data_IF_935392426551
#
_entry.id   IF_935392426551
#
_cell.length_a   1.000
_cell.length_b   1.000
_cell.length_c   1.000
_cell.angle_alpha   90.00
_cell.angle_beta   90.00
_cell.angle_gamma   90.00
#
_symmetry.space_group_name_H-M   'P 1'
#
loop_
_entity.id
_entity.type
_entity.pdbx_description
1 polymer ?
#
# COMPACT_ATOMS: atom_id res chain seq x y z
N UNK A 1 -13.38 -10.45 -29.98
CA UNK A 1 -14.59 -10.34 -30.38
C UNK A 1 -15.35 -11.28 -29.85
N UNK A 2 -16.02 -10.90 -28.72
CA UNK A 2 -17.71 -11.94 -28.71
C UNK A 2 -18.60 -10.42 -27.92
N UNK A 3 -19.24 -10.41 -28.64
CA UNK A 3 -20.71 -9.74 -28.39
C UNK A 3 -21.93 -10.05 -27.38
N UNK A 4 -21.73 -8.99 -26.42
CA UNK A 4 -23.03 -9.44 -25.82
C UNK A 4 -24.51 -8.95 -26.26
N UNK A 5 -25.49 -9.84 -26.20
CA UNK A 5 -26.83 -9.02 -26.48
C UNK A 5 -27.44 -7.68 -26.06
N UNK A 6 -27.99 -6.58 -26.91
CA UNK A 6 -28.96 -5.80 -26.02
C UNK A 6 -30.17 -6.41 -25.80
N UNK A 7 -30.79 -6.14 -24.22
CA UNK A 7 -31.96 -6.89 -23.74
C UNK A 7 -32.70 -5.70 -23.12
N UNK A 8 -33.06 -5.32 -23.56
CA UNK A 8 -35.03 -4.62 -23.82
C UNK A 8 -34.85 -4.03 -22.31
N UNK A 9 -34.62 -2.08 -22.40
CA UNK A 9 -35.70 -1.14 -21.11
C UNK A 9 -36.98 -1.23 -22.34
N UNK A 10 -38.33 -1.62 -22.04
CA UNK A 10 -39.49 -0.83 -22.55
C UNK A 10 -40.66 -0.96 -21.06
N UNK A 11 -40.84 -0.13 -20.88
CA UNK A 11 -42.28 0.29 -19.70
C UNK A 11 -42.03 -0.38 -18.59
N UNK A 12 -41.80 0.69 -17.60
CA UNK A 12 -42.96 1.39 -16.57
C UNK A 12 -43.08 2.98 -16.50
N UNK A 13 -44.82 3.36 -17.00
CA UNK A 13 -45.20 4.56 -17.08
C UNK A 13 -46.35 4.41 -16.18
N UNK A 14 -46.26 5.41 -14.95
CA UNK A 14 -47.59 5.66 -14.28
C UNK A 14 -47.79 5.12 -13.07
N UNK A 15 -47.49 5.47 -11.67
CA UNK A 15 -48.45 5.56 -10.54
C UNK A 15 -47.47 5.89 -8.84
N UNK A 16 -47.39 6.89 -8.16
CA UNK A 16 -47.83 7.21 -6.93
C UNK A 16 -46.47 7.78 -6.44
N UNK A 17 -45.96 9.18 -6.13
CA UNK A 17 -45.09 9.79 -5.52
C UNK A 17 -45.21 8.68 -4.17
N UNK A 18 -44.27 8.18 -4.14
CA UNK A 18 -44.04 8.26 -2.33
C UNK A 18 -42.70 8.91 -1.93
N UNK A 19 -42.80 9.64 -1.24
CA UNK A 19 -41.71 10.45 -0.72
C UNK A 19 -40.77 9.38 0.02
N UNK A 20 -40.00 8.98 -0.59
CA UNK A 20 -38.88 8.03 0.63
C UNK A 20 -37.96 9.05 1.15
N UNK A 21 -38.89 9.22 2.49
CA UNK A 21 -38.24 10.01 3.67
C UNK A 21 -37.19 9.35 4.01
N UNK A 22 -35.68 10.04 3.77
CA UNK A 22 -34.43 9.10 3.75
C UNK A 22 -34.39 8.81 5.27
N UNK A 23 -34.65 7.79 5.66
CA UNK A 23 -34.14 7.83 7.19
C UNK A 23 -32.69 7.76 7.58
N UNK A 24 -32.32 8.64 8.41
CA UNK A 24 -31.48 9.18 9.05
C UNK A 24 -30.70 7.82 9.38
N UNK A 25 -29.38 7.07 8.33
CA UNK A 25 -28.77 6.08 9.07
C UNK A 25 -27.75 6.94 9.68
N UNK A 26 -28.10 7.09 11.17
CA UNK A 26 -26.85 7.61 12.34
C UNK A 26 -25.80 6.75 11.73
N UNK A 27 -24.87 6.74 10.65
CA UNK A 27 -23.32 6.29 10.39
C UNK A 27 -22.39 6.01 11.91
N UNK A 28 -22.62 4.96 11.78
CA UNK A 28 -22.14 4.21 13.30
C UNK A 28 -20.68 4.29 13.07
N UNK A 29 -19.80 4.98 13.61
CA UNK A 29 -18.14 5.38 13.48
C UNK A 29 -17.65 3.48 14.03
N UNK A 30 -16.54 3.06 12.64
CA UNK A 30 -16.11 1.46 13.28
C UNK A 30 -15.86 1.34 14.84
N UNK A 31 -16.35 0.19 15.47
CA UNK A 31 -16.19 -0.34 16.71
C UNK A 31 -14.68 -0.37 16.73
N UNK A 32 -14.13 -0.70 17.86
CA UNK A 32 -13.12 -1.15 18.24
C UNK A 32 -12.82 -1.57 19.49
N UNK A 33 -12.07 -3.25 19.86
CA UNK A 33 -12.32 -3.70 20.96
C UNK A 33 -10.71 -4.91 20.88
N UNK A 34 -10.70 -4.53 22.18
CA UNK A 34 -9.12 -5.49 22.69
C UNK A 34 -9.71 -6.73 23.44
N UNK A 35 -9.48 -8.06 23.03
CA UNK A 35 -9.48 -9.00 23.55
C UNK A 35 -8.91 -9.32 24.48
N UNK A 36 -9.09 -10.31 25.40
CA UNK A 36 -8.58 -10.69 26.60
C UNK A 36 -7.08 -11.21 26.20
N UNK A 37 -6.93 -11.66 24.87
CA UNK A 37 -5.48 -12.22 24.76
C UNK A 37 -4.86 -11.30 23.99
N UNK A 38 -4.85 -9.67 24.12
CA UNK A 38 -4.40 -8.47 23.92
C UNK A 38 -4.98 -8.63 22.43
N UNK A 39 -5.51 -9.29 20.94
CA UNK A 39 -5.99 -8.75 19.72
C UNK A 39 -6.57 -7.87 19.51
N UNK A 40 -6.62 -6.75 18.46
CA UNK A 40 -7.24 -6.01 18.73
C UNK A 40 -7.46 -5.93 17.33
N UNK A 41 -9.33 -5.67 17.48
CA UNK A 41 -10.32 -6.28 16.65
C UNK A 41 -11.27 -4.45 16.32
N UNK A 42 -11.46 -4.32 15.21
CA UNK A 42 -12.00 -3.37 14.16
C UNK A 42 -13.29 -3.78 13.37
N UNK A 43 -14.47 -3.49 13.91
CA UNK A 43 -15.98 -3.74 12.98
C UNK A 43 -16.68 -2.33 12.56
N UNK A 44 -16.85 -2.49 11.25
CA UNK A 44 -17.87 -1.40 10.49
C UNK A 44 -18.49 -2.27 10.05
N UNK A 45 -19.83 -1.62 10.25
CA UNK A 45 -20.93 -2.04 9.37
C UNK A 45 -20.68 -1.94 7.89
N UNK A 46 -20.94 -2.36 7.00
CA UNK A 46 -20.46 -2.11 5.51
C UNK A 46 -21.66 -1.03 4.91
N UNK A 47 -21.62 -0.10 4.36
CA UNK A 47 -22.52 0.77 3.87
C UNK A 47 -23.00 0.48 2.61
N UNK A 48 -22.52 -0.79 1.95
CA UNK A 48 -23.12 -1.80 0.73
C UNK A 48 -24.47 -2.78 1.71
N UNK A 49 -25.27 -2.44 0.31
CA UNK A 49 -26.56 -3.98 0.57
C UNK A 49 -26.30 -5.35 0.00
N UNK A 50 -24.87 -5.32 -0.45
CA UNK A 50 -24.27 -6.78 -0.86
C UNK A 50 -24.24 -7.29 -0.20
N UNK A 51 -24.54 -8.93 0.33
CA UNK A 51 -24.47 -9.75 1.69
C UNK A 51 -22.98 -10.17 1.51
N UNK A 52 -21.73 -9.28 1.25
CA UNK A 52 -20.45 -9.56 1.08
C UNK A 52 -19.80 -8.84 2.51
N UNK A 53 -18.49 -9.59 3.41
CA UNK A 53 -18.11 -9.14 4.30
C UNK A 53 -16.75 -9.58 3.86
N UNK A 54 -16.20 -8.19 3.66
CA UNK A 54 -14.46 -8.31 4.34
C UNK A 54 -13.59 -8.49 5.31
N UNK A 55 -12.65 -9.17 5.28
CA UNK A 55 -12.15 -9.93 7.06
C UNK A 55 -10.38 -9.79 6.52
N UNK A 56 -9.97 -9.26 7.21
CA UNK A 56 -8.41 -8.83 7.20
C UNK A 56 -7.55 -8.61 8.57
N UNK A 57 -6.90 -9.70 8.64
CA UNK A 57 -6.10 -10.14 9.43
C UNK A 57 -4.49 -9.60 9.05
N UNK A 58 -4.21 -8.43 10.19
CA UNK A 58 -2.72 -7.32 9.54
C UNK A 58 -1.88 -8.09 10.97
N UNK A 59 -0.35 -8.70 10.47
CA UNK A 59 0.61 -8.87 11.59
C UNK A 59 1.28 -7.67 11.16
N UNK A 60 1.52 -7.13 12.51
CA UNK A 60 2.75 -5.84 12.59
C UNK A 60 4.33 -6.74 12.56
N UNK A 61 4.16 -7.32 11.64
CA UNK A 61 5.86 -7.47 10.39
C UNK A 61 5.95 -7.56 9.47
N UNK A 62 7.06 -7.13 8.72
CA UNK A 62 6.94 -6.57 7.16
C UNK A 62 9.24 -6.48 7.25
N UNK A 63 9.10 -6.40 6.23
CA UNK A 63 10.47 -6.19 5.69
C UNK A 63 11.43 -5.35 6.58
N UNK A 64 10.88 -4.10 7.19
CA UNK A 64 11.37 -3.34 8.13
C UNK A 64 11.63 -4.18 9.50
N UNK A 65 11.29 -4.87 9.85
CA UNK A 65 11.64 -5.68 10.72
C UNK A 65 12.89 -6.89 10.75
N UNK A 66 13.02 -7.25 9.51
CA UNK A 66 14.00 -7.88 8.92
C UNK A 66 16.06 -7.52 9.29
N UNK A 67 16.67 -8.50 10.18
CA UNK A 67 17.94 -8.55 10.29
C UNK A 67 18.64 -8.56 8.62
N UNK A 68 19.74 -8.59 7.82
CA UNK A 68 20.47 -8.81 6.95
C UNK A 68 20.75 -10.03 6.95
N UNK A 69 20.69 -11.09 8.00
CA UNK A 69 20.57 -12.57 8.20
C UNK A 69 18.96 -13.35 7.60
N UNK A 70 18.32 -12.70 7.90
CA UNK A 70 17.05 -12.65 7.43
C UNK A 70 15.85 -12.24 6.51
N UNK A 71 16.48 -11.35 5.99
CA UNK A 71 16.22 -10.36 4.41
C UNK A 71 15.18 -11.80 3.73
N UNK A 72 13.75 -10.92 3.98
CA UNK A 72 12.89 -12.03 3.31
C UNK A 72 11.88 -12.86 3.97
N UNK A 73 12.16 -13.32 5.44
CA UNK A 73 11.78 -13.80 5.91
C UNK A 73 10.10 -13.53 6.27
N UNK A 74 9.70 -12.43 6.30
CA UNK A 74 8.36 -12.31 6.31
C UNK A 74 7.55 -12.26 5.21
N UNK A 75 7.90 -12.33 4.11
CA UNK A 75 7.37 -13.03 3.00
C UNK A 75 7.33 -14.56 2.76
N UNK A 76 8.21 -15.13 3.15
CA UNK A 76 8.63 -16.35 3.00
C UNK A 76 7.28 -17.31 4.63
N UNK A 77 7.32 -16.67 5.36
CA UNK A 77 6.49 -16.91 6.66
C UNK A 77 4.70 -16.64 5.55
N UNK A 78 4.62 -15.76 5.36
CA UNK A 78 3.43 -15.89 4.47
C UNK A 78 3.02 -16.82 3.84
N UNK A 79 3.74 -17.18 2.95
CA UNK A 79 3.48 -18.57 2.28
C UNK A 79 3.33 -19.51 2.64
N UNK A 80 4.35 -19.80 3.85
CA UNK A 80 4.15 -20.82 4.91
C UNK A 80 2.95 -21.43 5.67
N UNK A 81 2.74 -20.25 5.86
CA UNK A 81 1.07 -19.98 6.34
C UNK A 81 -0.15 -20.74 5.61
N UNK A 82 -0.20 -20.91 4.35
CA UNK A 82 -1.00 -21.42 3.55
C UNK A 82 -1.03 -23.23 3.53
N UNK A 83 0.48 -23.51 3.81
CA UNK A 83 0.47 -25.18 3.43
C UNK A 83 0.20 -25.89 4.47
N UNK A 84 -0.87 -25.07 5.55
CA UNK A 84 -1.38 -26.62 6.34
C UNK A 84 -1.38 -25.49 7.77
N UNK A 85 -2.40 -26.80 8.35
CA UNK A 85 -2.57 -27.35 10.17
C UNK A 85 -2.84 -28.38 10.45
N UNK A 86 -2.70 -28.31 11.94
CA UNK A 86 -3.16 -29.82 12.07
C UNK A 86 -4.53 -30.00 12.32
N UNK A 87 -5.56 -29.28 11.71
CA UNK A 87 -6.89 -29.54 11.17
C UNK A 87 -7.15 -29.59 9.89
N UNK A 88 -6.29 -29.09 9.15
CA UNK A 88 -6.48 -28.66 7.39
C UNK A 88 -5.16 -28.83 7.25
N UNK A 89 -4.44 -30.31 7.34
CA UNK A 89 -3.27 -30.85 7.38
C UNK A 89 -2.20 -30.94 5.43
N UNK A 90 -3.37 -30.31 4.92
CA UNK A 90 -2.60 -29.96 3.95
C UNK A 90 -3.12 -28.48 2.97
N UNK A 91 -1.86 -28.00 2.08
CA UNK A 91 -2.66 -26.10 1.18
C UNK A 91 -3.92 -26.45 0.73
N UNK A 92 -4.60 -27.71 0.02
CA UNK A 92 -5.56 -27.65 -0.71
C UNK A 92 -6.75 -27.97 0.59
N UNK A 93 -6.76 -28.60 1.86
CA UNK A 93 -7.71 -28.62 3.18
C UNK A 93 -7.69 -27.30 3.40
N UNK A 94 -6.96 -26.15 3.12
CA UNK A 94 -6.75 -24.69 3.76
C UNK A 94 -7.56 -24.06 2.83
N UNK A 95 -7.51 -24.29 1.20
CA UNK A 95 -7.97 -23.87 0.49
C UNK A 95 -9.50 -23.82 0.37
N UNK A 96 -9.81 -25.52 0.33
CA UNK A 96 -11.33 -25.85 -0.02
C UNK A 96 -12.40 -25.32 0.46
N UNK A 97 -12.09 -24.63 1.89
CA UNK A 97 -13.85 -24.00 2.34
C UNK A 97 -13.88 -22.52 1.53
N UNK A 98 -12.58 -22.20 1.21
CA UNK A 98 -13.10 -20.83 0.34
C UNK A 98 -13.43 -21.00 -0.98
N UNK A 99 -12.78 -22.34 -1.99
CA UNK A 99 -12.83 -22.54 -2.98
C UNK A 99 -14.24 -22.57 -3.62
N UNK A 100 -15.07 -23.63 -2.53
CA UNK A 100 -16.45 -24.49 -2.01
C UNK A 100 -17.28 -23.02 -1.64
N UNK A 101 -17.25 -21.93 -1.11
CA UNK A 101 -17.86 -21.03 -1.16
C UNK A 101 -17.71 -19.85 -2.44
N UNK A 102 -17.16 -19.89 -3.14
CA UNK A 102 -16.36 -18.87 -4.20
C UNK A 102 -15.42 -17.72 -3.63
N UNK A 103 -14.91 -17.66 -1.87
CA UNK A 103 -14.48 -16.89 -1.68
C UNK A 103 -13.65 -16.44 -2.30
N UNK A 104 -13.00 -15.11 -1.99
CA UNK A 104 -11.51 -14.76 -2.30
C UNK A 104 -10.73 -14.54 -0.74
N UNK A 105 -9.27 -15.35 -1.43
CA UNK A 105 -8.64 -15.60 0.05
C UNK A 105 -7.00 -14.82 -1.01
N UNK A 106 -6.04 -13.73 -0.52
CA UNK A 106 -4.93 -13.42 -0.34
C UNK A 106 -4.23 -13.34 0.87
N UNK A 107 -3.21 -12.88 0.15
CA UNK A 107 -2.00 -12.01 1.39
C UNK A 107 -1.43 -11.24 0.64
N UNK A 108 -1.04 -10.16 1.59
CA UNK A 108 0.44 -9.65 0.77
C UNK A 108 1.28 -9.00 2.34
N UNK A 109 2.42 -9.44 1.84
CA UNK A 109 3.67 -8.55 3.09
C UNK A 109 4.20 -7.10 2.35
N UNK A 110 3.75 -5.90 3.19
CA UNK A 110 4.75 -4.71 2.88
C UNK A 110 5.96 -4.75 3.46
N UNK A 111 6.45 -3.54 3.93
CA UNK A 111 7.41 -2.76 4.72
C UNK A 111 7.11 -3.45 5.94
N UNK A 112 5.97 -2.81 6.64
CA UNK A 112 5.83 -2.60 8.34
C UNK A 112 4.71 -3.80 8.56
N UNK A 113 4.31 -4.20 7.49
CA UNK A 113 2.65 -5.03 7.95
C UNK A 113 2.90 -6.47 6.73
N UNK A 114 2.27 -7.24 7.61
CA UNK A 114 2.02 -8.86 6.39
C UNK A 114 0.51 -9.23 6.61
N UNK A 115 -0.31 -8.81 5.61
CA UNK A 115 -2.09 -9.25 5.72
C UNK A 115 -2.77 -10.29 5.58
N UNK A 116 -3.33 -10.71 5.66
CA UNK A 116 -4.01 -11.51 4.86
C UNK A 116 -5.60 -11.28 4.93
N UNK A 117 -6.11 -11.37 3.40
CA UNK A 117 -7.46 -11.41 3.51
C UNK A 117 -8.00 -12.13 2.77
N UNK A 118 -9.95 -11.64 3.04
CA UNK A 118 -10.84 -12.88 3.04
C UNK A 118 -11.79 -11.87 2.47
N UNK A 119 -12.59 -12.33 0.94
CA UNK A 119 -14.22 -11.90 1.18
C UNK A 119 -14.73 -12.85 0.23
N UNK A 120 -15.38 -12.75 1.07
CA UNK A 120 -16.51 -13.91 1.17
C UNK A 120 -18.07 -13.48 1.90
N UNK A 121 -19.00 -14.31 0.95
CA UNK A 121 -20.77 -14.07 1.50
C UNK A 121 -21.53 -14.68 3.24
N UNK A 122 -21.78 -14.01 3.49
CA UNK A 122 -21.91 -13.34 4.81
C UNK A 122 -22.46 -15.05 5.12
N UNK A 123 -22.92 -16.05 4.62
CA UNK A 123 -22.60 -17.09 5.46
C UNK A 123 -21.71 -18.14 5.51
N UNK A 124 -20.62 -17.26 4.90
CA UNK A 124 -19.45 -18.33 4.92
C UNK A 124 -18.10 -17.89 5.93
N UNK A 125 -18.76 -16.74 7.09
CA UNK A 125 -18.03 -15.80 7.51
C UNK A 125 -17.51 -16.59 8.73
N UNK A 126 -18.16 -17.28 9.40
CA UNK A 126 -18.19 -17.96 10.66
C UNK A 126 -16.46 -19.08 10.03
N UNK A 127 -17.32 -20.56 9.19
CA UNK A 127 -15.91 -20.75 8.52
C UNK A 127 -14.69 -19.58 7.47
N UNK A 128 -14.83 -19.09 7.38
CA UNK A 128 -13.17 -17.86 6.92
C UNK A 128 -13.36 -17.87 8.10
N UNK A 129 -13.57 -17.28 9.33
CA UNK A 129 -12.66 -16.55 10.74
C UNK A 129 -12.24 -18.27 11.39
N UNK A 130 -12.63 -19.05 11.26
CA UNK A 130 -12.32 -20.61 11.67
C UNK A 130 -10.92 -20.91 11.08
N UNK A 131 -11.18 -21.11 9.14
CA UNK A 131 -9.98 -21.21 9.02
C UNK A 131 -9.18 -20.28 9.26
N UNK A 132 -8.69 -19.13 8.93
CA UNK A 132 -8.10 -17.47 8.88
C UNK A 132 -7.55 -18.13 10.59
N UNK A 133 -7.98 -17.91 11.54
CA UNK A 133 -7.45 -18.38 12.84
C UNK A 133 -6.71 -19.30 13.07
N UNK A 134 -7.10 -20.12 12.21
CA UNK A 134 -6.10 -21.42 12.41
C UNK A 134 -5.28 -21.73 11.42
N UNK A 135 -4.80 -21.10 10.65
CA UNK A 135 -3.76 -20.41 9.46
C UNK A 135 -3.09 -20.26 10.34
N UNK A 136 -3.16 -18.34 10.82
CA UNK A 136 -2.26 -17.64 11.48
C UNK A 136 -1.93 -18.33 12.52
N UNK A 137 -2.46 -18.60 13.53
CA UNK A 137 -1.65 -19.47 14.85
C UNK A 137 -1.56 -20.72 14.85
N UNK A 138 -1.78 -21.54 13.82
CA UNK A 138 -1.50 -22.99 14.30
C UNK A 138 -0.91 -23.42 12.88
N UNK A 139 -0.31 -22.82 12.24
CA UNK A 139 0.53 -23.08 10.57
C UNK A 139 1.47 -24.51 11.11
N UNK A 140 1.46 -25.35 10.39
CA UNK A 140 2.47 -26.60 10.97
C UNK A 140 4.38 -26.28 10.46
N UNK A 141 4.20 -25.66 9.64
CA UNK A 141 5.43 -24.55 9.04
C UNK A 141 6.44 -26.01 8.78
N UNK A 142 5.42 -27.04 7.93
CA UNK A 142 6.26 -28.18 7.70
C UNK A 142 8.18 -28.17 7.02
N UNK A 143 8.95 -28.71 7.53
CA UNK A 143 10.18 -28.84 6.75
C UNK A 143 9.91 -28.55 5.01
N UNK A 144 9.41 -29.87 4.93
CA UNK A 144 9.35 -30.43 3.81
C UNK A 144 9.07 -29.29 2.78
N UNK A 145 7.84 -28.68 3.24
CA UNK A 145 6.70 -27.71 2.49
C UNK A 145 7.95 -26.72 2.40
N UNK A 146 8.26 -25.73 3.45
CA UNK A 146 9.46 -25.29 3.68
C UNK A 146 10.59 -24.50 2.52
N UNK A 147 10.86 -25.74 2.43
CA UNK A 147 12.20 -25.73 1.36
C UNK A 147 11.30 -25.75 -0.05
N UNK A 148 10.18 -26.13 -0.14
CA UNK A 148 9.88 -26.05 -1.68
C UNK A 148 9.35 -24.88 -1.60
N UNK A 149 9.28 -24.25 -0.80
CA UNK A 149 8.10 -22.49 -0.82
C UNK A 149 9.39 -21.66 -0.78
N UNK A 150 10.10 -22.20 -0.45
CA UNK A 150 11.94 -21.17 -0.53
C UNK A 150 12.03 -20.96 -1.91
N UNK A 151 12.34 -22.05 -2.87
CA UNK A 151 12.89 -22.34 -4.09
C UNK A 151 11.33 -21.29 -4.58
N UNK A 152 10.04 -21.44 -4.17
CA UNK A 152 9.17 -20.76 -4.90
C UNK A 152 9.18 -19.03 -4.91
N UNK A 153 9.36 -18.61 -3.39
CA UNK A 153 9.80 -17.05 -3.56
C UNK A 153 10.88 -16.61 -3.98
N UNK A 154 11.81 -17.27 -3.86
CA UNK A 154 13.54 -17.48 -4.95
C UNK A 154 13.20 -16.89 -6.80
N UNK A 155 12.22 -17.65 -6.99
CA UNK A 155 11.57 -17.80 -8.63
C UNK A 155 10.78 -16.11 -8.72
N UNK A 156 9.68 -16.14 -7.74
CA UNK A 156 8.96 -14.91 -7.80
C UNK A 156 10.29 -13.57 -7.89
N UNK A 157 11.11 -13.56 -6.65
CA UNK A 157 12.14 -12.31 -6.60
C UNK A 157 12.89 -12.44 -8.23
N UNK A 158 13.21 -13.61 -8.51
CA UNK A 158 13.79 -13.33 -10.04
C UNK A 158 13.00 -12.86 -10.87
N UNK A 159 11.48 -13.00 -10.73
CA UNK A 159 10.57 -12.33 -11.80
C UNK A 159 10.47 -11.12 -11.51
N UNK A 160 10.46 -10.57 -10.27
CA UNK A 160 10.70 -8.80 -10.02
C UNK A 160 11.81 -8.61 -10.38
N UNK A 161 13.13 -9.27 -10.20
CA UNK A 161 14.33 -8.54 -11.02
C UNK A 161 14.20 -8.39 -12.38
N UNK A 162 13.79 -9.18 -13.34
CA UNK A 162 13.16 -9.16 -14.68
C UNK A 162 12.22 -8.07 -14.97
N UNK A 163 11.49 -7.97 -14.06
CA UNK A 163 10.46 -6.46 -14.06
C UNK A 163 11.52 -5.35 -13.88
N UNK A 164 10.98 -4.85 -14.90
CA UNK A 164 11.85 -3.20 -15.03
C UNK A 164 11.27 -2.30 -14.10
N UNK A 165 10.00 -2.06 -13.80
CA UNK A 165 9.17 -1.45 -12.90
C UNK A 165 9.73 -1.60 -11.42
N UNK A 166 9.72 -2.93 -11.12
CA UNK A 166 9.92 -3.55 -9.94
C UNK A 166 11.20 -3.10 -9.39
N UNK A 167 12.62 -3.53 -10.54
CA UNK A 167 13.72 -2.61 -10.32
C UNK A 167 13.92 -1.13 -10.08
N UNK A 168 13.41 -0.62 -10.54
CA UNK A 168 13.21 1.02 -10.41
C UNK A 168 12.44 1.09 -9.23
N UNK A 169 11.50 0.92 -8.74
CA UNK A 169 10.91 0.80 -7.51
C UNK A 169 11.86 0.41 -6.79
N UNK A 170 12.66 -0.40 -6.11
CA UNK A 170 13.27 -1.49 -5.70
C UNK A 170 14.99 -0.35 -5.40
N UNK A 171 15.38 0.41 -6.72
CA UNK A 171 16.14 0.94 -6.26
C UNK A 171 16.03 2.38 -6.45
N UNK A 172 14.98 3.19 -6.14
CA UNK A 172 14.82 4.35 -5.71
C UNK A 172 14.85 4.86 -4.35
N UNK A 173 14.40 3.14 -3.83
CA UNK A 173 13.31 2.92 -2.79
C UNK A 173 14.95 2.64 -1.44
N UNK A 174 16.21 1.98 -2.20
CA UNK A 174 16.94 1.53 -1.38
C UNK A 174 17.97 3.02 -1.60
N UNK A 175 17.84 3.99 -2.63
CA UNK A 175 18.48 5.35 -2.70
C UNK A 175 17.64 6.15 -1.68
N UNK A 176 16.46 6.09 -1.35
CA UNK A 176 15.54 7.16 -0.42
C UNK A 176 16.34 6.22 1.00
N UNK A 177 15.90 5.16 1.47
CA UNK A 177 15.99 5.25 2.40
C UNK A 177 17.35 4.06 3.09
N UNK A 178 18.68 4.55 1.86
CA UNK A 178 19.92 4.14 2.67
C UNK A 178 20.39 3.83 4.15
N UNK A 179 20.80 2.92 4.11
CA UNK A 179 21.56 2.62 6.10
C UNK A 179 20.51 2.49 6.94
N UNK A 180 18.80 2.76 6.54
CA UNK A 180 17.80 2.18 7.29
C UNK A 180 17.18 1.00 6.81
N UNK A 181 16.89 0.33 7.93
CA UNK A 181 16.00 -0.81 7.90
C UNK A 181 14.79 -0.52 6.81
N UNK A 182 14.06 0.36 6.43
CA UNK A 182 13.00 0.84 4.80
C UNK A 182 14.33 0.65 3.67
N UNK A 183 15.43 0.43 3.88
CA UNK A 183 16.05 0.23 2.50
C UNK A 183 15.54 -1.43 1.83
N UNK A 184 15.28 -2.22 3.13
CA UNK A 184 15.06 -3.75 2.75
C UNK A 184 13.73 -3.87 1.66
N UNK A 185 13.98 -4.49 0.88
CA UNK A 185 13.15 -5.11 -0.68
C UNK A 185 12.20 -6.20 0.56
N UNK A 186 11.13 -6.10 -0.14
CA UNK A 186 10.15 -6.77 0.91
C UNK A 186 10.54 -8.43 0.06
N UNK A 187 10.60 -8.90 -1.74
CA UNK A 187 10.78 -9.61 -1.75
C UNK A 187 12.38 -10.28 -2.41
N UNK A 188 13.32 -10.05 -0.92
CA UNK A 188 14.23 -10.46 -1.01
C UNK A 188 15.14 -11.41 -0.55
N UNK A 189 14.27 -12.96 -0.79
CA UNK A 189 15.20 -14.06 -0.39
C UNK A 189 16.55 -13.47 -1.76
N UNK A 190 17.77 -13.06 -1.10
CA UNK A 190 18.87 -12.66 -1.96
C UNK A 190 18.92 -14.26 -2.67
N UNK A 191 19.14 -14.54 -3.63
CA UNK A 191 19.89 -15.32 -4.89
C UNK A 191 20.96 -15.60 -4.25
N UNK A 192 21.98 -14.98 -3.92
CA UNK A 192 23.75 -14.47 -4.08
C UNK A 192 23.39 -14.29 -2.40
N UNK A 193 22.84 -14.89 -1.39
CA UNK A 193 23.15 -14.77 0.23
C UNK A 193 23.66 -16.17 0.33
N UNK A 194 24.82 -16.43 0.87
CA UNK A 194 25.22 -17.49 1.20
C UNK A 194 24.89 -18.46 2.30
N UNK A 195 23.99 -17.50 3.01
CA UNK A 195 23.35 -18.82 3.99
C UNK A 195 21.97 -18.69 3.47
N UNK A 196 21.51 -19.48 3.42
CA UNK A 196 19.95 -19.59 3.65
C UNK A 196 19.34 -19.37 4.71
N UNK A 197 18.05 -18.73 5.03
CA UNK A 197 17.32 -18.79 6.44
C UNK A 197 16.72 -20.13 6.80
N UNK A 198 17.27 -20.83 8.07
CA UNK A 198 16.72 -22.10 8.25
C UNK A 198 15.71 -22.15 8.55
N UNK A 199 15.47 -23.39 8.43
CA UNK A 199 13.36 -23.60 9.00
C UNK A 199 13.35 -23.33 10.41
N UNK A 200 14.36 -23.93 10.98
CA UNK A 200 14.56 -23.46 12.46
C UNK A 200 14.21 -21.91 13.08
N UNK A 201 14.74 -20.97 12.57
CA UNK A 201 14.45 -19.64 12.46
C UNK A 201 13.42 -18.86 11.95
N UNK A 202 12.71 -19.28 10.93
CA UNK A 202 11.60 -19.21 10.56
C UNK A 202 10.32 -19.46 11.11
N UNK A 203 10.76 -20.94 11.50
CA UNK A 203 9.51 -21.17 13.06
C UNK A 203 9.83 -20.34 14.15
N UNK A 204 10.80 -19.66 14.44
CA UNK A 204 11.28 -19.13 15.44
C UNK A 204 10.22 -17.69 15.71
N UNK A 205 10.75 -17.15 14.34
CA UNK A 205 10.69 -15.58 13.92
C UNK A 205 8.75 -15.85 13.63
N UNK A 206 7.79 -17.03 12.98
CA UNK A 206 6.62 -16.82 13.23
C UNK A 206 6.08 -17.29 14.64
N UNK A 207 6.68 -17.62 15.58
CA UNK A 207 6.08 -17.90 16.92
C UNK A 207 6.17 -16.62 17.93
N UNK A 208 6.98 -15.54 17.59
CA UNK A 208 6.87 -14.48 17.89
C UNK A 208 6.48 -13.45 17.33
N UNK A 209 6.12 -13.43 15.96
CA UNK A 209 5.74 -12.19 15.49
C UNK A 209 4.05 -12.68 15.58
N UNK A 210 3.47 -14.30 15.11
CA UNK A 210 2.44 -14.45 14.76
C UNK A 210 1.45 -14.44 16.39
N UNK A 211 1.42 -13.31 17.39
CA UNK A 211 0.84 -13.59 18.39
C UNK A 211 -0.32 -12.19 18.32
N UNK A 212 -1.53 -13.10 18.93
CA UNK A 212 -2.66 -11.61 19.28
C UNK A 212 -2.30 -10.07 19.74
N UNK A 213 -1.59 -9.99 20.55
CA UNK A 213 -0.71 -8.83 20.45
C UNK A 213 -0.01 -7.85 19.28
N UNK A 214 0.69 -8.78 18.87
CA UNK A 214 0.90 -8.17 17.25
C UNK A 214 0.04 -8.17 16.28
N UNK A 215 -1.36 -8.21 16.47
CA UNK A 215 -2.15 -8.24 15.07
C UNK A 215 -3.35 -7.51 15.35
N UNK A 216 -4.11 -7.13 14.02
CA UNK A 216 -5.49 -6.67 13.93
C UNK A 216 -6.19 -7.31 13.51
N UNK A 217 -7.13 -7.56 13.49
CA UNK A 217 -8.46 -8.37 13.22
C UNK A 217 -9.37 -7.17 12.34
N UNK A 218 -9.36 -6.65 11.31
CA UNK A 218 -10.75 -5.58 10.96
C UNK A 218 -11.50 -6.25 9.81
N UNK A 219 -12.57 -6.24 10.40
CA UNK A 219 -14.38 -6.72 9.40
C UNK A 219 -14.91 -5.58 9.20
N UNK A 220 -15.73 -5.69 8.02
CA UNK A 220 -15.92 -5.01 7.37
C UNK A 220 -17.09 -5.67 6.74
N UNK A 221 -18.85 -5.66 7.36
CA UNK A 221 -20.10 -6.44 7.10
C UNK A 221 -20.89 -6.25 7.18
N UNK A 222 -21.94 -6.38 5.99
CA UNK A 222 -23.62 -6.30 6.62
C UNK A 222 -24.22 -6.76 7.71
N UNK A 223 -23.73 -7.61 8.34
CA UNK A 223 -24.31 -8.68 9.57
C UNK A 223 -23.79 -7.78 10.61
N UNK A 224 -24.81 -8.34 11.96
CA UNK A 224 -24.68 -7.53 12.96
C UNK A 224 -22.98 -7.58 13.81
N UNK A 225 -23.15 -6.35 14.32
CA UNK A 225 -21.70 -6.82 15.44
C UNK A 225 -22.03 -7.93 16.54
N UNK A 226 -23.28 -8.07 16.95
CA UNK A 226 -23.34 -8.96 17.58
C UNK A 226 -22.67 -10.81 17.27
N UNK A 227 -23.55 -10.71 16.08
CA UNK A 227 -23.23 -12.07 14.65
C UNK A 227 -21.87 -12.21 14.56
N UNK A 228 -21.11 -11.59 14.36
CA UNK A 228 -19.47 -11.21 13.80
C UNK A 228 -18.88 -11.45 15.49
N UNK A 229 -19.08 -11.12 16.40
CA UNK A 229 -18.38 -11.13 17.92
C UNK A 229 -18.87 -12.78 18.32
N UNK A 230 -19.96 -13.16 18.05
CA UNK A 230 -19.94 -14.78 18.35
C UNK A 230 -19.51 -15.59 17.54
N UNK A 231 -19.06 -15.43 16.24
CA UNK A 231 -18.48 -16.05 15.29
C UNK A 231 -16.46 -16.49 15.55
N UNK A 232 -16.35 -14.83 15.90
CA UNK A 232 -14.74 -14.85 16.98
C UNK A 232 -14.28 -15.43 17.69
N UNK A 233 -15.49 -15.60 18.94
CA UNK A 233 -15.08 -16.47 20.08
C UNK A 233 -15.35 -18.07 19.77
N UNK A 234 -15.89 -18.80 18.70
CA UNK A 234 -15.49 -19.97 18.21
C UNK A 234 -14.25 -20.23 17.46
N UNK A 235 -13.51 -19.14 17.28
CA UNK A 235 -12.09 -19.31 16.57
C UNK A 235 -11.25 -19.17 17.62
N UNK A 236 -9.81 -19.57 17.20
CA UNK A 236 -8.31 -19.01 17.72
C UNK A 236 -8.40 -17.63 18.14
N UNK A 237 -8.89 -16.41 17.22
CA UNK A 237 -8.75 -15.12 17.80
C UNK A 237 -9.41 -14.93 19.02
N UNK A 238 -9.99 -15.85 19.70
CA UNK A 238 -10.49 -15.72 21.11
C UNK A 238 -9.92 -16.44 21.68
N UNK A 239 -9.64 -17.69 21.57
CA UNK A 239 -9.45 -18.59 22.31
C UNK A 239 -7.76 -18.96 22.56
N UNK A 240 -6.72 -18.23 21.69
CA UNK A 240 -5.30 -17.93 21.67
C UNK A 240 -5.03 -17.69 22.77
N UNK A 241 -3.83 -18.17 23.45
CA UNK A 241 -3.51 -17.88 24.79
C UNK A 241 -2.51 -16.55 24.45
N UNK A 242 -2.39 -15.63 25.39
CA UNK A 242 -0.94 -15.18 25.78
C UNK A 242 0.44 -15.90 25.96
N UNK A 243 1.24 -15.77 24.55
CA UNK A 243 2.54 -16.30 24.52
C UNK A 243 3.18 -15.37 24.97
N UNK A 244 4.52 -16.02 25.81
CA UNK A 244 5.36 -15.27 25.99
C UNK A 244 6.68 -14.89 24.88
N UNK A 245 6.52 -13.78 24.09
CA UNK A 245 7.63 -14.19 23.06
C UNK A 245 9.08 -13.98 24.33
N UNK A 246 9.96 -15.19 22.98
CA UNK A 246 11.28 -14.83 23.71
C UNK A 246 12.27 -14.52 23.24
N UNK A 247 12.24 -14.29 22.12
CA UNK A 247 13.18 -13.22 21.33
C UNK A 247 12.60 -12.70 19.90
N UNK A 248 12.29 -11.27 20.39
CA UNK A 248 12.11 -10.77 18.99
C UNK A 248 13.73 -10.48 18.24
N UNK A 249 13.34 -10.01 16.86
CA UNK A 249 14.24 -9.83 16.43
C UNK A 249 14.63 -8.39 16.82
N UNK A 250 16.10 -8.10 16.51
CA UNK A 250 16.47 -6.82 17.12
C UNK A 250 15.58 -5.32 16.12
N UNK A 251 15.40 -4.05 17.01
CA UNK A 251 14.83 -2.99 16.83
C UNK A 251 15.14 -2.71 15.27
N UNK A 252 14.59 -2.26 14.34
CA UNK A 252 14.86 -1.97 13.18
C UNK A 252 15.75 -0.44 13.15
N UNK A 253 16.80 -0.39 12.15
CA UNK A 253 17.46 0.67 12.27
C UNK A 253 16.54 2.35 10.93
N UNK A 254 16.05 2.89 12.33
CA UNK A 254 15.51 3.91 11.41
C UNK A 254 15.87 5.35 11.32
N UNK A 255 17.26 5.13 11.54
CA UNK A 255 18.33 6.60 11.32
C UNK A 255 18.40 6.93 9.24
N UNK A 256 18.19 7.79 9.54
CA UNK A 256 18.23 8.30 7.89
C UNK A 256 18.97 9.05 7.83
N UNK A 257 20.14 9.10 7.22
CA UNK A 257 21.11 10.36 6.80
C UNK A 257 20.58 11.30 6.12
N UNK A 258 21.09 12.67 6.23
CA UNK A 258 20.48 13.61 5.31
C UNK A 258 21.53 13.28 4.65
N UNK A 259 20.73 14.06 3.20
CA UNK A 259 21.64 13.92 1.84
C UNK A 259 22.13 15.78 2.14
N UNK A 260 22.91 15.61 1.21
CA UNK A 260 23.68 17.27 0.84
C UNK A 260 23.71 17.19 -0.30
N UNK A 261 23.34 16.28 -0.97
CA UNK A 261 23.49 17.09 -2.54
C UNK A 261 22.25 16.06 -2.99
N UNK A 262 21.52 15.91 -4.53
CA UNK A 262 21.12 15.44 -5.22
C UNK A 262 21.19 13.97 -5.10
N UNK A 263 20.84 12.57 -5.06
CA UNK A 263 21.19 11.60 -5.09
C UNK A 263 20.83 11.24 -6.04
N UNK A 264 21.55 10.61 -7.44
CA UNK A 264 21.99 10.37 -9.32
C UNK A 264 22.34 9.53 -9.45
N UNK A 265 21.59 8.28 -9.84
CA UNK A 265 22.39 6.99 -10.23
C UNK A 265 21.64 6.66 -11.82
N UNK A 266 22.29 6.29 -12.42
CA UNK A 266 21.91 5.70 -13.80
C UNK A 266 22.62 4.43 -14.15
N UNK A 267 21.83 3.46 -14.59
CA UNK A 267 22.20 2.58 -14.72
C UNK A 267 21.67 1.97 -16.18
N UNK A 268 22.49 1.22 -17.36
CA UNK A 268 22.84 1.08 -18.76
C UNK A 268 22.38 -0.58 -18.51
N UNK A 269 21.64 -0.74 -18.69
CA UNK A 269 20.71 -1.91 -19.58
C UNK A 269 20.36 -2.55 -20.64
N UNK A 270 21.25 -3.40 -21.30
CA UNK A 270 21.12 -3.72 -22.90
C UNK A 270 19.62 -3.82 -22.83
N UNK A 271 19.11 -4.03 -24.46
CA UNK A 271 18.02 -4.70 -24.68
C UNK A 271 16.72 -3.84 -24.45
N UNK A 272 16.49 -2.93 -23.65
CA UNK A 272 15.21 -1.82 -23.22
C UNK A 272 15.26 -1.09 -24.24
N UNK A 273 13.58 -1.18 -24.87
CA UNK A 273 12.75 -0.37 -25.88
C UNK A 273 12.97 1.47 -25.25
N UNK A 274 12.61 1.42 -24.03
CA UNK A 274 12.48 2.49 -23.00
C UNK A 274 13.07 2.89 -22.11
N UNK A 275 13.13 4.09 -21.19
CA UNK A 275 13.86 4.13 -20.18
C UNK A 275 13.47 4.75 -19.28
N UNK A 276 13.28 4.09 -18.28
CA UNK A 276 12.30 3.93 -17.22
C UNK A 276 13.19 5.43 -15.88
N UNK A 277 12.26 6.36 -15.54
CA UNK A 277 13.03 7.23 -14.77
C UNK A 277 12.18 7.05 -13.33
N UNK A 278 12.86 7.29 -12.30
CA UNK A 278 11.92 7.63 -11.00
C UNK A 278 12.44 8.95 -10.53
N UNK A 279 11.71 9.44 -9.57
CA UNK A 279 12.36 10.43 -9.12
C UNK A 279 11.78 10.84 -7.80
N UNK A 280 12.43 10.63 -6.52
CA UNK A 280 11.81 10.77 -5.22
C UNK A 280 12.57 11.71 -4.36
N UNK A 281 11.62 12.07 -3.70
CA UNK A 281 12.11 13.00 -2.03
C UNK A 281 11.53 12.29 -0.96
N UNK A 282 12.16 12.15 -0.08
CA UNK A 282 11.53 12.01 1.20
C UNK A 282 10.85 12.84 1.84
N UNK A 283 9.55 12.35 2.86
CA UNK A 283 8.37 13.25 3.38
C UNK A 283 8.58 13.13 4.34
N UNK A 284 7.45 13.18 5.05
CA UNK A 284 6.64 12.99 6.31
C UNK A 284 6.66 11.75 6.32
N UNK A 285 6.22 11.01 8.05
CA UNK A 285 5.79 10.28 8.43
C UNK A 285 4.18 9.86 8.50
N UNK A 286 3.51 9.17 8.82
CA UNK A 286 2.31 8.80 8.53
C UNK A 286 1.37 9.43 9.74
N UNK A 287 1.85 10.17 10.78
CA UNK A 287 1.63 10.62 11.74
C UNK A 287 1.39 11.89 11.68
N UNK A 288 1.80 12.58 10.92
CA UNK A 288 1.96 13.92 10.05
C UNK A 288 0.70 14.37 9.22
N UNK A 289 -0.24 15.21 9.45
CA UNK A 289 -1.01 15.74 8.81
C UNK A 289 -0.74 16.34 7.23
N UNK A 290 0.56 16.26 6.85
CA UNK A 290 1.17 16.73 5.98
C UNK A 290 1.47 15.62 4.82
N UNK A 291 0.91 14.39 5.26
CA UNK A 291 0.71 13.12 4.26
C UNK A 291 -0.40 13.55 3.88
N UNK A 292 -1.53 14.17 4.55
CA UNK A 292 -2.72 14.72 3.46
C UNK A 292 -2.60 16.01 2.22
N UNK A 293 -1.99 16.55 2.40
CA UNK A 293 -1.18 17.97 1.86
C UNK A 293 -0.59 16.97 0.30
N UNK A 294 0.08 16.27 0.82
CA UNK A 294 1.16 15.21 -0.23
C UNK A 294 0.22 14.82 -1.09
N UNK A 295 -0.67 13.76 -0.76
CA UNK A 295 -1.97 13.22 -1.51
C UNK A 295 -2.65 14.17 -2.25
N UNK A 296 -2.82 15.67 -1.63
CA UNK A 296 -3.60 16.16 -2.95
C UNK A 296 -2.85 17.24 -3.60
N UNK A 297 -1.52 17.03 -3.42
CA UNK A 297 -0.93 17.55 -4.35
C UNK A 297 -0.44 16.52 -5.54
N UNK A 298 -0.74 15.20 -4.94
CA UNK A 298 -0.25 13.67 -6.08
C UNK A 298 -1.31 14.45 -7.05
N UNK A 299 -2.57 14.51 -6.54
CA UNK A 299 -3.65 14.90 -7.66
C UNK A 299 -3.70 16.23 -8.74
N UNK A 300 -3.10 17.44 -8.09
CA UNK A 300 -2.45 18.58 -8.65
C UNK A 300 -1.78 17.74 -10.10
N UNK A 301 -0.74 16.93 -9.79
CA UNK A 301 0.11 16.13 -10.74
C UNK A 301 -0.07 14.93 -11.33
N UNK A 302 -1.03 13.85 -11.10
CA UNK A 302 -1.42 12.80 -12.19
C UNK A 302 -3.04 12.69 -10.83
N UNK A 303 -3.87 11.90 -12.18
CA UNK A 303 -5.02 11.46 -12.05
C UNK A 303 -5.91 11.87 -12.64
N UNK A 304 -6.27 13.09 -12.22
CA UNK A 304 -7.22 13.98 -13.59
C UNK A 304 -6.48 14.36 -14.95
N UNK A 305 -7.15 14.13 -15.73
CA UNK A 305 -7.08 14.76 -17.46
C UNK A 305 -6.22 15.65 -17.30
N UNK A 306 -6.50 16.53 -16.52
CA UNK A 306 -6.55 18.19 -16.50
C UNK A 306 -5.02 18.10 -15.95
N UNK A 307 -4.51 17.01 -14.99
CA UNK A 307 -3.49 17.20 -14.02
C UNK A 307 -2.55 17.69 -15.01
N UNK A 308 -1.37 18.49 -14.36
CA UNK A 308 -0.03 18.65 -15.03
C UNK A 308 0.75 17.58 -15.88
N UNK A 309 0.87 16.70 -15.12
CA UNK A 309 1.78 15.31 -16.15
C UNK A 309 0.90 14.92 -17.48
N UNK A 310 0.41 14.66 -17.01
CA UNK A 310 -1.21 14.80 -17.92
C UNK A 310 -1.03 15.36 -19.19
N UNK A 311 -1.42 16.96 -18.92
CA UNK A 311 -1.29 17.37 -20.18
C UNK A 311 -0.04 18.10 -20.52
N UNK A 312 0.96 18.65 -19.85
CA UNK A 312 2.31 18.76 -20.21
C UNK A 312 2.87 17.30 -20.78
N UNK A 313 3.20 16.24 -20.25
CA UNK A 313 3.61 15.23 -20.51
C UNK A 313 3.37 14.66 -21.93
N UNK A 314 2.18 14.30 -21.88
CA UNK A 314 1.21 13.30 -22.70
C UNK A 314 0.57 14.28 -24.33
N UNK A 315 -0.45 15.33 -23.92
CA UNK A 315 -1.22 15.81 -24.90
C UNK A 315 -0.05 16.84 -25.58
N UNK A 316 0.82 17.56 -24.74
CA UNK A 316 1.24 18.74 -25.36
C UNK A 316 2.28 18.31 -25.88
N UNK A 317 2.99 17.17 -25.33
CA UNK A 317 4.53 17.06 -25.71
C UNK A 317 4.88 15.86 -26.05
N UNK A 318 3.73 15.07 -26.20
CA UNK A 318 3.59 13.35 -26.09
C UNK A 318 5.03 12.64 -26.18
N UNK A 319 5.38 12.56 -24.68
CA UNK A 319 6.72 12.66 -24.44
C UNK A 319 6.74 10.68 -23.59
N UNK A 320 5.56 10.20 -23.15
CA UNK A 320 5.30 9.94 -21.87
C UNK A 320 3.79 8.89 -22.35
N UNK A 321 3.30 7.65 -21.92
CA UNK A 321 2.30 7.04 -21.81
C UNK A 321 1.84 6.69 -20.54
N UNK A 322 2.94 6.47 -19.73
CA UNK A 322 2.85 5.83 -18.00
C UNK A 322 3.62 6.80 -17.47
N UNK A 323 2.73 7.53 -16.66
CA UNK A 323 3.07 8.36 -15.09
C UNK A 323 2.72 7.98 -14.08
N UNK A 324 2.97 7.26 -13.00
CA UNK A 324 2.59 7.62 -11.81
C UNK A 324 3.12 8.49 -10.74
N UNK A 325 2.59 8.43 -9.35
CA UNK A 325 3.28 8.97 -8.35
C UNK A 325 2.71 8.09 -7.36
N UNK A 326 3.80 7.34 -6.38
CA UNK A 326 3.31 7.11 -5.04
C UNK A 326 3.97 8.19 -4.24
N UNK A 327 3.09 8.01 -3.25
CA UNK A 327 2.50 8.61 -1.57
C UNK A 327 3.02 7.78 -0.47
N UNK A 328 4.00 7.32 0.00
CA UNK A 328 4.44 6.50 1.25
C UNK A 328 4.37 7.04 2.55
N UNK A 329 3.58 6.66 3.33
CA UNK A 329 3.61 7.54 4.98
C UNK A 329 3.76 5.88 5.54
N UNK A 330 5.17 5.54 6.18
CA UNK A 330 5.81 4.93 7.14
C UNK A 330 5.71 5.29 8.96
N UNK A 331 5.95 4.90 9.58
CA UNK A 331 5.79 5.16 10.96
C UNK A 331 6.47 6.04 11.08
N UNK A 332 7.89 5.76 10.77
CA UNK A 332 8.91 7.21 10.88
C UNK A 332 9.65 7.82 9.84
N UNK A 333 8.72 7.50 8.81
CA UNK A 333 9.47 8.24 7.51
C UNK A 333 8.20 8.34 6.56
N UNK A 334 8.56 9.27 5.09
CA UNK A 334 7.52 8.56 3.84
C UNK A 334 8.49 9.16 2.78
N UNK A 335 7.84 9.03 1.46
CA UNK A 335 8.42 9.59 0.25
C UNK A 335 7.38 9.63 -0.69
N UNK A 336 7.64 10.59 -1.54
CA UNK A 336 6.94 10.83 -2.33
C UNK A 336 7.12 10.37 -4.24
N UNK A 337 7.21 10.07 -4.89
CA UNK A 337 7.94 9.16 -5.64
C UNK A 337 7.03 9.49 -7.10
N UNK A 338 7.73 10.26 -7.89
CA UNK A 338 7.44 9.86 -9.60
C UNK A 338 8.16 8.36 -10.28
N UNK A 339 7.12 7.80 -11.15
CA UNK A 339 7.34 6.76 -12.11
C UNK A 339 6.91 7.31 -13.31
N UNK A 340 8.15 7.01 -14.45
CA UNK A 340 7.58 7.73 -15.27
C UNK A 340 8.53 6.91 -16.67
N UNK A 341 7.65 6.76 -17.91
CA UNK A 341 8.85 5.68 -19.07
C UNK A 341 8.91 6.56 -20.25
N UNK A 342 9.61 6.82 -21.08
CA UNK A 342 10.08 7.45 -21.96
C UNK A 342 11.16 7.10 -23.02
N UNK A 343 10.65 7.35 -24.32
CA UNK A 343 11.84 6.84 -25.73
C UNK A 343 13.02 7.61 -25.60
N UNK A 344 13.74 6.38 -25.27
CA UNK A 344 15.09 6.90 -24.85
C UNK A 344 15.67 8.33 -25.65
N UNK A 345 15.71 8.14 -26.78
CA UNK A 345 15.88 9.41 -27.41
C UNK A 345 15.02 10.74 -26.89
N UNK A 346 13.90 10.91 -26.34
CA UNK A 346 13.23 12.22 -26.05
C UNK A 346 13.31 12.64 -24.40
N UNK A 347 14.61 11.61 -24.22
CA UNK A 347 14.76 11.88 -22.18
C UNK A 347 15.43 13.27 -22.04
N UNK A 348 16.29 13.58 -22.65
CA UNK A 348 16.71 15.36 -22.13
C UNK A 348 16.04 16.55 -24.08
N UNK A 349 15.81 15.34 -24.72
CA UNK A 349 15.57 16.45 -26.19
C UNK A 349 14.43 15.73 -26.97
N UNK A 350 13.58 16.50 -27.27
CA UNK A 350 12.46 16.02 -28.50
C UNK A 350 12.54 16.83 -29.54
N UNK A 351 13.48 16.17 -30.32
CA UNK A 351 13.49 17.28 -31.52
C UNK A 351 14.18 18.73 -31.51
N UNK A 352 13.78 19.66 -31.71
CA UNK A 352 14.24 20.75 -31.56
C UNK A 352 13.58 21.15 -29.72
N UNK A 353 12.95 20.48 -28.98
CA UNK A 353 11.62 21.00 -28.09
C UNK A 353 12.56 20.22 -26.78
N UNK A 354 12.29 20.34 -25.04
CA UNK A 354 13.01 20.12 -24.29
C UNK A 354 12.32 18.43 -24.21
N UNK A 355 13.40 17.56 -23.59
CA UNK A 355 12.60 16.33 -23.64
C UNK A 355 12.06 16.30 -22.02
N UNK A 356 11.46 14.60 -21.44
CA UNK A 356 11.11 14.05 -20.07
C UNK A 356 11.68 15.45 -19.11
N UNK A 357 13.30 14.85 -18.65
CA UNK A 357 13.74 15.34 -17.88
C UNK A 357 13.75 16.72 -17.77
N UNK A 358 13.83 17.60 -18.42
CA UNK A 358 14.18 19.44 -18.72
C UNK A 358 12.49 19.72 -18.49
N UNK A 359 11.75 18.94 -18.64
CA UNK A 359 10.16 19.18 -18.54
C UNK A 359 9.84 19.18 -17.14
N UNK A 360 9.56 18.01 -16.38
CA UNK A 360 9.56 17.59 -14.85
C UNK A 360 10.37 18.44 -14.45
N UNK A 361 11.62 18.99 -14.40
CA UNK A 361 12.26 20.11 -13.46
C UNK A 361 11.51 21.39 -13.59
N UNK A 362 11.31 21.80 -14.95
CA UNK A 362 10.62 22.71 -14.84
C UNK A 362 9.35 22.74 -14.09
N UNK A 363 8.92 21.52 -14.47
CA UNK A 363 6.95 21.43 -13.41
C UNK A 363 7.51 21.76 -12.13
N UNK A 364 8.59 21.11 -11.15
CA UNK A 364 8.95 20.87 -10.19
C UNK A 364 9.50 22.39 -9.76
N UNK A 365 10.30 23.56 -10.34
CA UNK A 365 10.43 24.64 -10.27
C UNK A 365 9.45 25.74 -10.27
N UNK A 366 8.79 25.27 -11.02
CA UNK A 366 7.19 26.08 -10.81
C UNK A 366 6.26 26.09 -10.02
N UNK A 367 6.34 24.61 -9.41
CA UNK A 367 5.40 24.69 -8.04
C UNK A 367 6.04 25.23 -6.95
N UNK A 368 7.57 24.97 -7.00
CA UNK A 368 8.39 25.68 -5.67
C UNK A 368 8.04 27.46 -5.98
N UNK A 369 8.42 28.29 -7.41
CA UNK A 369 7.82 29.21 -7.56
C UNK A 369 6.91 29.67 -6.96
N UNK A 370 5.62 29.23 -7.83
CA UNK A 370 4.62 29.93 -7.71
C UNK A 370 3.33 28.91 -7.04
N UNK A 371 3.56 27.41 -6.63
CA UNK A 371 2.60 27.09 -6.01
C UNK A 371 1.38 26.23 -7.11
N UNK A 372 0.19 26.05 -6.84
CA UNK A 372 -0.54 25.90 -7.57
C UNK A 372 -1.47 26.83 -7.87
N UNK A 373 -2.09 26.40 -9.10
CA UNK A 373 -3.22 27.53 -9.63
C UNK A 373 -4.56 27.28 -8.80
N UNK A 374 -5.52 27.96 -8.59
CA UNK A 374 -6.96 27.99 -8.14
C UNK A 374 -7.63 26.81 -8.79
N UNK A 375 -7.57 26.46 -9.75
CA UNK A 375 -8.16 25.46 -10.93
C UNK A 375 -7.78 24.01 -10.18
N UNK A 376 -6.41 23.81 -10.95
CA UNK A 376 -5.77 22.77 -10.18
C UNK A 376 -6.22 22.35 -8.74
N UNK A 377 -5.86 23.27 -7.84
CA UNK A 377 -6.15 22.97 -6.71
C UNK A 377 -7.84 22.43 -6.68
N UNK A 378 -8.41 23.34 -7.31
CA UNK A 378 -10.07 23.31 -7.26
C UNK A 378 -10.20 21.63 -7.93
N UNK A 379 -9.99 21.80 -9.04
CA UNK A 379 -9.65 20.19 -9.73
C UNK A 379 -9.34 18.97 -8.75
N UNK A 380 -7.97 18.82 -8.06
CA UNK A 380 -7.65 18.28 -7.38
C UNK A 380 -8.61 18.11 -6.30
N UNK A 381 -9.03 18.50 -5.53
CA UNK A 381 -10.03 18.41 -4.23
C UNK A 381 -11.00 17.58 -4.86
N UNK A 382 -11.53 17.92 -5.78
CA UNK A 382 -13.38 17.51 -6.59
C UNK A 382 -12.70 16.11 -6.91
N UNK A 383 -11.86 15.87 -7.40
CA UNK A 383 -11.22 14.65 -7.87
C UNK A 383 -10.89 13.46 -6.59
N UNK A 384 -10.01 13.67 -5.40
CA UNK A 384 -10.06 13.42 -4.31
C UNK A 384 -10.92 12.83 -3.95
N UNK A 385 -11.92 13.88 -3.25
CA UNK A 385 -13.40 13.66 -2.90
C UNK A 385 -14.36 12.31 -3.41
N UNK A 386 -14.20 12.79 -4.86
CA UNK A 386 -14.95 11.53 -5.96
C UNK A 386 -14.02 10.24 -5.51
N UNK A 387 -12.82 9.87 -5.68
CA UNK A 387 -12.30 8.84 -5.07
C UNK A 387 -12.40 8.08 -3.54
N UNK A 388 -12.78 9.26 -2.65
CA UNK A 388 -13.06 8.78 -1.05
C UNK A 388 -14.48 8.04 -1.45
N UNK A 389 -15.29 9.22 -1.94
CA UNK A 389 -16.77 8.35 -2.13
C UNK A 389 -16.68 7.00 -2.87
N UNK A 390 -15.96 7.09 -3.78
CA UNK A 390 -15.63 5.32 -4.47
C UNK A 390 -15.70 4.30 -3.36
N UNK A 391 -14.31 4.93 -3.03
CA UNK A 391 -13.99 3.66 -2.04
C UNK A 391 -15.08 3.39 -0.49
N UNK A 392 -16.49 3.91 -0.59
CA UNK A 392 -17.02 3.11 0.42
C UNK A 392 -17.30 2.64 -0.26
N UNK A 393 -17.91 2.20 -1.48
CA UNK A 393 -18.68 1.06 -2.12
C UNK A 393 -17.76 -0.40 -2.13
N UNK A 394 -16.33 -0.34 -1.91
CA UNK A 394 -15.50 -1.47 -1.45
C UNK A 394 -15.31 -1.89 0.36
N UNK A 395 -15.71 -2.89 0.34
CA UNK A 395 -15.42 -3.35 1.79
C UNK A 395 -14.05 -3.72 2.44
N UNK A 396 -13.27 -4.32 1.30
CA UNK A 396 -11.91 -4.04 1.34
C UNK A 396 -11.02 -3.16 1.82
N UNK A 397 -11.59 -1.94 0.93
CA UNK A 397 -11.14 -0.57 1.14
C UNK A 397 -10.63 -0.04 2.42
N UNK A 398 -12.70 -0.17 2.87
CA UNK A 398 -12.93 -0.15 4.50
C UNK A 398 -11.98 -1.01 5.46
N UNK A 399 -11.88 -1.95 5.18
CA UNK A 399 -11.02 -2.98 6.35
C UNK A 399 -10.19 -2.68 6.22
N UNK A 400 -8.85 -2.57 5.27
CA UNK A 400 -7.67 -2.07 5.07
C UNK A 400 -7.66 -0.96 5.82
N UNK A 401 -8.10 0.26 5.66
CA UNK A 401 -8.42 1.49 6.38
C UNK A 401 -8.39 1.42 7.75
N UNK A 402 -9.30 0.59 7.84
CA UNK A 402 -9.56 0.32 9.35
C UNK A 402 -8.32 -0.22 10.20
N UNK A 403 -8.09 -1.61 9.45
CA UNK A 403 -6.98 -2.37 9.99
C UNK A 403 -5.78 -1.75 10.54
N UNK A 404 -5.10 -1.15 9.39
CA UNK A 404 -4.04 -0.45 9.06
C UNK A 404 -4.02 1.02 10.49
N UNK A 405 -5.01 1.73 10.05
CA UNK A 405 -5.21 3.04 11.27
C UNK A 405 -5.34 2.10 12.89
N UNK A 406 -6.04 0.94 13.02
CA UNK A 406 -5.76 0.50 14.44
C UNK A 406 -4.59 -0.66 14.45
N UNK A 407 -3.71 -1.07 13.27
CA UNK A 407 -2.52 -1.27 13.75
C UNK A 407 -1.45 -0.24 14.32
N UNK A 408 -1.24 0.61 13.57
CA UNK A 408 -0.21 2.17 13.81
C UNK A 408 -1.05 3.07 14.73
N UNK A 409 -2.08 2.37 15.85
CA UNK A 409 -2.57 3.65 16.40
C UNK A 409 -1.61 3.22 18.03
N UNK A 410 -1.18 4.64 17.79
CA UNK A 410 0.04 5.01 19.03
C UNK A 410 -0.52 5.55 20.01
N UNK A 411 -1.82 5.70 20.08
CA UNK A 411 -2.28 6.23 21.35
C UNK A 411 -2.70 8.18 21.36
N UNK A 412 -2.09 8.13 20.53
CA UNK A 412 -1.59 9.67 20.35
C UNK A 412 -3.01 10.22 19.35
N UNK A 413 -3.67 10.94 19.72
CA UNK A 413 -4.98 11.56 19.17
C UNK A 413 -4.57 12.05 17.95
N UNK A 414 -4.96 11.83 16.93
CA UNK A 414 -4.88 12.12 15.74
C UNK A 414 -5.36 13.67 15.79
N UNK A 415 -3.81 14.63 15.94
CA UNK A 415 -4.48 16.18 15.71
C UNK A 415 -5.71 16.83 16.56
N UNK A 416 -5.82 15.94 17.86
CA UNK A 416 -7.46 16.23 18.38
C UNK A 416 -8.29 16.01 17.67
N UNK A 417 -8.78 14.74 17.02
CA UNK A 417 -10.04 13.97 16.46
C UNK A 417 -9.95 12.84 16.80
N UNK A 418 -10.84 12.28 17.52
CA UNK A 418 -11.23 10.63 17.59
C UNK A 418 -12.41 10.15 16.65
N UNK A 419 -12.30 10.83 15.65
CA UNK A 419 -13.41 10.83 14.57
C UNK A 419 -12.61 10.40 12.89
N UNK A 420 -11.47 10.54 13.35
CA UNK A 420 -10.77 10.07 11.96
C UNK A 420 -10.49 9.09 11.16
N UNK A 421 -11.15 7.85 12.13
CA UNK A 421 -11.94 6.49 12.06
C UNK A 421 -12.66 6.34 10.95
N UNK A 422 -13.73 7.37 10.94
CA UNK A 422 -14.49 7.74 9.43
C UNK A 422 -14.14 7.74 8.13
N UNK A 423 -13.83 6.83 7.72
CA UNK A 423 -13.51 6.75 5.84
C UNK A 423 -14.14 8.06 5.38
N UNK A 424 -15.65 7.87 6.03
CA UNK A 424 -17.23 8.85 5.00
C UNK A 424 -16.27 10.16 5.59
N UNK A 425 -15.87 10.35 7.09
CA UNK A 425 -15.99 11.59 7.24
C UNK A 425 -13.92 12.10 7.22
N UNK A 426 -13.53 11.25 6.17
CA UNK A 426 -11.86 12.18 6.11
C UNK A 426 -11.50 12.73 5.37
N UNK A 427 -12.50 12.96 4.16
CA UNK A 427 -12.14 14.47 3.22
C UNK A 427 -12.82 15.63 4.39
N UNK A 428 -13.83 15.51 5.06
CA UNK A 428 -14.19 16.61 5.56
C UNK A 428 -13.03 17.19 6.82
N UNK A 429 -12.48 16.11 8.23
CA UNK A 429 -11.70 15.85 8.76
C UNK A 429 -10.12 16.24 8.03
N UNK A 430 -9.70 15.56 6.81
CA UNK A 430 -8.49 15.96 7.11
C UNK A 430 -8.08 16.85 5.46
N UNK A 431 -9.12 16.65 4.51
CA UNK A 431 -8.30 17.29 3.20
C UNK A 431 -9.25 19.08 3.29
N UNK A 432 -10.88 19.31 3.91
CA UNK A 432 -11.41 20.12 3.07
C UNK A 432 -10.24 21.58 3.40
N UNK A 433 -10.26 21.78 4.53
CA UNK A 433 -9.62 22.54 4.97
C UNK A 433 -7.70 23.26 4.25
N UNK A 434 -7.38 22.07 3.69
CA UNK A 434 -6.17 22.49 2.77
C UNK A 434 -6.37 23.48 2.53
N UNK A 435 -5.44 24.62 2.68
CA UNK A 435 -4.79 25.38 1.37
C UNK A 435 -4.22 25.68 0.49
N UNK A 436 -4.06 26.63 -0.56
CA UNK A 436 -2.60 26.44 -1.56
C UNK A 436 -1.85 27.11 -0.95
N UNK A 437 -1.63 27.58 -0.55
CA UNK A 437 -0.37 27.53 0.89
C UNK A 437 0.14 26.78 1.70
N UNK A 438 -0.45 26.14 2.03
CA UNK A 438 -0.01 24.74 2.92
C UNK A 438 0.39 23.75 1.72
N UNK A 439 -0.24 23.64 0.42
CA UNK A 439 0.88 22.91 -0.62
C UNK A 439 1.79 23.66 -0.78
N UNK A 440 1.97 24.65 -0.64
CA UNK A 440 3.26 25.84 -1.58
C UNK A 440 4.30 25.73 -0.44
N UNK A 441 3.78 25.55 1.10
CA UNK A 441 5.18 25.59 2.03
C UNK A 441 5.62 23.82 2.02
N UNK A 442 4.43 23.16 1.75
CA UNK A 442 5.19 21.39 1.98
C UNK A 442 5.95 21.08 0.52
N UNK A 443 5.66 21.68 -0.57
CA UNK A 443 6.82 22.00 -1.31
C UNK A 443 7.69 22.57 -1.32
N UNK A 444 8.01 23.72 -0.78
CA UNK A 444 9.41 24.36 -0.61
C UNK A 444 9.76 23.70 0.70
N UNK A 445 9.08 22.54 1.46
CA UNK A 445 10.38 21.69 2.56
C UNK A 445 10.74 20.78 2.03
N UNK A 446 10.09 20.05 1.10
CA UNK A 446 10.13 18.42 0.24
C UNK A 446 10.52 18.42 -0.67
N UNK A 447 10.69 19.22 -1.74
CA UNK A 447 11.00 19.15 -2.81
C UNK A 447 12.27 19.74 -3.34
N UNK A 448 13.05 19.97 -2.79
CA UNK A 448 14.50 20.67 -2.33
C UNK A 448 15.56 19.40 -3.09
N UNK A 449 16.53 20.17 -3.40
CA UNK A 449 18.09 19.16 -3.98
C UNK A 449 18.66 18.67 -2.83
N UNK A 450 18.65 18.93 -1.77
CA UNK A 450 19.43 17.71 -1.23
C UNK A 450 18.80 16.85 -0.32
N UNK A 451 17.05 16.92 -0.98
CA UNK A 451 16.08 15.94 -0.76
C UNK A 451 15.85 15.12 -1.83
N UNK A 452 16.43 14.86 -3.01
CA UNK A 452 16.16 14.74 -4.10
C UNK A 452 16.96 13.15 -4.74
N UNK A 453 16.00 12.24 -4.96
CA UNK A 453 16.70 10.92 -6.02
C UNK A 453 16.48 10.65 -6.81
N UNK A 454 17.29 10.32 -8.13
CA UNK A 454 16.71 10.25 -9.15
C UNK A 454 17.50 8.57 -9.85
N UNK A 455 17.19 8.11 -10.47
CA UNK A 455 17.01 7.00 -10.60
C UNK A 455 16.74 6.64 -12.05
N UNK A 456 18.05 6.07 -13.16
CA UNK A 456 17.55 6.08 -14.75
C UNK A 456 17.84 4.93 -14.89
N UNK A 457 16.84 4.04 -15.67
CA UNK A 457 17.37 2.98 -15.96
C UNK A 457 17.07 2.83 -17.53
N UNK A 458 17.93 2.34 -18.35
CA UNK A 458 17.57 2.04 -19.98
C UNK A 458 18.30 1.49 -20.82
N UNK A 459 18.21 1.84 -22.10
CA UNK A 459 20.03 1.23 -23.13
C UNK A 459 20.64 2.21 -23.41
N UNK A 460 20.18 3.49 -23.57
CA UNK A 460 20.75 4.75 -23.92
C UNK A 460 20.42 5.60 -22.50
N UNK A 461 21.49 5.89 -21.68
CA UNK A 461 21.00 6.71 -19.96
C UNK A 461 22.14 7.67 -20.87
N UNK A 462 21.68 8.91 -20.68
CA UNK A 462 22.80 10.16 -20.17
C UNK A 462 23.67 10.33 -18.85
N UNK A 463 24.61 10.66 -18.96
CA UNK A 463 25.73 10.78 -17.67
C UNK A 463 24.92 11.18 -16.61
N UNK A 464 25.48 11.27 -15.02
CA UNK A 464 24.73 11.67 -13.90
C UNK A 464 25.23 12.76 -13.77
N UNK A 465 26.21 13.39 -14.30
CA UNK A 465 26.60 14.67 -14.58
C UNK A 465 25.71 15.76 -15.31
N UNK A 466 25.25 15.17 -16.62
CA UNK A 466 24.36 16.05 -17.90
C UNK A 466 23.38 16.16 -16.75
N UNK A 467 22.30 15.45 -15.86
CA UNK A 467 20.78 14.62 -15.14
C UNK A 467 21.23 15.74 -14.16
N UNK A 468 22.48 16.00 -13.83
CA UNK A 468 22.64 16.96 -12.04
C UNK A 468 22.32 17.97 -13.03
N UNK A 469 23.06 18.22 -13.92
CA UNK A 469 22.89 19.77 -14.98
C UNK A 469 21.71 20.46 -15.27
N UNK A 470 20.60 19.15 -15.42
CA UNK A 470 19.43 19.32 -16.82
C UNK A 470 17.91 19.28 -15.03
N UNK A 471 18.76 18.54 -14.23
CA UNK A 471 17.37 18.44 -13.35
C UNK A 471 17.65 19.64 -11.88
N UNK A 472 17.63 20.81 -11.98
CA UNK A 472 17.62 21.60 -10.71
C UNK A 472 16.36 22.06 -10.42
N UNK A 473 15.78 22.26 -9.02
CA UNK A 473 15.04 22.82 -8.64
C UNK A 473 14.84 24.06 -7.74
N UNK A 474 16.11 24.25 -8.00
CA UNK A 474 16.33 26.28 -7.12
C UNK A 474 16.54 26.65 -8.52
#
# INVERSE_FOLDING_TARGET
>A
MITIPNLLFDNITRGGSSVITGGSTKNQSPRRIILQNGLRVVYEKSPSILPLTSIQCFVHMGSINETKDVRGISHIIEHMVFKGTPKLPTSTDVAQPYDKSGAYMNAYTDKQVTCYVIKCQNEFVEVSLQVLSDMLFHSKLERAEYVKEYDVVIEEARINVDDIASTVDENITKMLYRGSSYENPVDHLSYHHPNRITHERAVEIYKNYYVPKNMVLSIVSPLPFNTIMRYIKNTYFWKERIHRTTARLPPPNLYLEPFREAQIVVEKKAGQESTNVAIGFRTCNMYSNEKYILNLLKFVLIGPIMSRFFRILRDENGLTYRTSISVNNYEHTGDFTVYTQVDPNKLLHSSKKPGLLPIIARIFADLRKSGVTPDEFKTAKGYLKGILTRHLEDNDSLADHNGKHLLFDNGEPDAGNENVFSYMKKYELCYSKITREDIHRVIQKYFIDENLCIFILGSKVPSVKTVRDVFRLS
#
